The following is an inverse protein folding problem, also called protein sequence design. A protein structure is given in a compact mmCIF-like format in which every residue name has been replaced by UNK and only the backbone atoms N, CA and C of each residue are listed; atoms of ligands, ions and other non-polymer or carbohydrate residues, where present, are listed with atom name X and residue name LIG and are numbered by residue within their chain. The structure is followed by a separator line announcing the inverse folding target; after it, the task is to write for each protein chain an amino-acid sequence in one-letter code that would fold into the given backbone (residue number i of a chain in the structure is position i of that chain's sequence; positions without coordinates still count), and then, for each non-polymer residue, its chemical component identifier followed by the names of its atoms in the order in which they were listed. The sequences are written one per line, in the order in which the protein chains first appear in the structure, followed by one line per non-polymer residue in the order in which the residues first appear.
data_IF_992574380578
#
_entry.id   IF_992574380578
#
_cell.length_a   1.000
_cell.length_b   1.000
_cell.length_c   1.000
_cell.angle_alpha   90.00
_cell.angle_beta   90.00
_cell.angle_gamma   90.00
#
_symmetry.space_group_name_H-M   'P 1'
#
loop_
_entity.id
_entity.type
_entity.pdbx_description
1 polymer ?
#
# COMPACT_ATOMS: atom_id res chain seq x y z
N UNK A 1 -2.33 9.95 37.43
CA UNK A 1 -1.88 10.09 35.86
C UNK A 1 -2.13 8.64 35.64
N UNK A 2 -3.10 8.52 34.52
CA UNK A 2 -3.71 7.27 34.41
C UNK A 2 -3.20 7.76 32.64
N UNK A 3 -2.80 6.38 31.96
CA UNK A 3 -1.81 6.36 30.96
C UNK A 3 -3.26 6.34 30.32
N UNK A 4 -3.75 6.94 28.98
CA UNK A 4 -4.35 6.50 27.94
C UNK A 4 -3.91 5.59 27.18
N UNK A 5 -4.90 4.15 27.54
CA UNK A 5 -4.52 2.91 26.78
C UNK A 5 -5.53 3.64 24.93
N UNK A 6 -3.69 3.68 24.10
CA UNK A 6 -4.68 3.75 23.47
C UNK A 6 -4.96 2.78 22.41
N UNK A 7 -6.82 2.77 22.18
CA UNK A 7 -7.45 1.78 21.51
C UNK A 7 -6.95 1.41 20.14
N UNK A 8 -6.10 0.20 20.80
CA UNK A 8 -5.69 -0.60 19.19
C UNK A 8 -6.88 -0.61 18.66
N UNK A 9 -6.27 -0.04 16.63
CA UNK A 9 -7.39 -0.19 15.83
C UNK A 9 -8.05 -1.64 15.69
N UNK A 10 -8.73 -1.83 14.75
CA UNK A 10 -9.18 -3.11 14.50
C UNK A 10 -8.45 -3.45 13.53
N UNK A 11 -7.52 -2.64 12.90
CA UNK A 11 -6.85 -2.65 11.24
C UNK A 11 -5.41 -3.20 12.13
N UNK A 12 -4.60 -2.73 13.10
CA UNK A 12 -3.86 -3.08 13.80
C UNK A 12 -3.85 -4.39 14.47
N UNK A 13 -4.98 -4.97 15.04
CA UNK A 13 -5.33 -5.91 15.48
C UNK A 13 -5.65 -7.23 14.66
N UNK A 14 -6.25 -6.70 13.39
CA UNK A 14 -6.53 -7.85 12.18
C UNK A 14 -5.19 -8.35 11.19
N UNK A 15 -4.20 -7.02 11.20
CA UNK A 15 -2.72 -7.39 10.54
C UNK A 15 -1.70 -8.33 11.22
N UNK A 16 -1.97 -8.37 13.21
CA UNK A 16 -1.16 -9.22 13.71
C UNK A 16 -1.83 -10.71 13.01
N UNK A 17 -3.11 -11.00 13.46
CA UNK A 17 -3.90 -12.37 13.69
C UNK A 17 -4.01 -12.73 12.26
N UNK A 18 -3.91 -12.53 10.51
CA UNK A 18 -3.57 -12.69 9.49
C UNK A 18 -2.80 -14.02 9.34
N UNK A 19 -2.13 -14.19 9.56
CA UNK A 19 -0.87 -15.16 9.50
C UNK A 19 -1.09 -16.06 10.29
N UNK A 20 -1.93 -16.09 11.12
CA UNK A 20 -2.61 -17.50 11.81
C UNK A 20 -3.87 -18.06 11.36
N UNK A 21 -3.99 -17.29 9.65
CA UNK A 21 -5.39 -17.59 8.96
C UNK A 21 -4.67 -18.42 7.64
N UNK A 22 -3.40 -18.31 7.23
CA UNK A 22 -2.52 -18.00 5.89
C UNK A 22 -2.95 -17.21 5.17
N UNK A 23 -3.57 -16.04 5.45
CA UNK A 23 -3.83 -14.63 4.83
C UNK A 23 -2.74 -13.62 5.10
N UNK A 24 -2.86 -13.35 3.66
CA UNK A 24 -1.49 -12.34 3.57
C UNK A 24 -2.30 -10.50 3.54
N UNK A 25 -1.47 -9.82 3.64
CA UNK A 25 -2.17 -8.05 3.73
C UNK A 25 -0.84 -7.39 2.52
N UNK A 26 -1.41 -7.03 2.12
CA UNK A 26 -0.52 -6.52 1.00
C UNK A 26 -0.83 -4.30 1.03
N UNK A 27 -0.25 -3.69 1.31
CA UNK A 27 0.22 -2.20 2.02
C UNK A 27 0.53 -1.59 0.43
N UNK A 28 -0.42 -0.59 0.22
CA UNK A 28 -0.14 0.37 -1.08
C UNK A 28 -0.08 1.74 -0.68
N UNK A 29 0.59 2.54 -0.63
CA UNK A 29 0.93 3.84 -0.03
C UNK A 29 1.81 4.13 -0.90
N UNK A 30 1.39 6.12 -0.87
CA UNK A 30 2.21 7.02 -1.52
C UNK A 30 3.02 8.08 -0.17
N UNK A 31 2.65 7.57 1.18
CA UNK A 31 2.88 8.36 2.48
C UNK A 31 3.33 7.16 3.13
N UNK A 32 4.67 6.85 2.91
CA UNK A 32 4.87 6.35 4.04
C UNK A 32 5.03 6.20 5.75
N UNK A 33 5.05 7.68 6.17
CA UNK A 33 4.86 8.20 7.47
C UNK A 33 3.34 8.11 7.85
N UNK A 34 2.55 7.95 7.17
CA UNK A 34 1.13 7.85 7.70
C UNK A 34 1.13 5.93 8.32
N UNK A 35 1.32 5.55 7.59
CA UNK A 35 1.70 4.06 7.69
C UNK A 35 1.48 3.09 9.42
N UNK A 36 1.19 2.70 10.31
CA UNK A 36 1.14 2.63 11.32
C UNK A 36 2.80 1.78 11.16
N UNK A 37 3.12 1.70 12.72
CA UNK A 37 4.32 1.18 12.92
C UNK A 37 4.43 -0.43 13.06
N UNK A 38 2.91 -0.43 13.41
CA UNK A 38 2.63 -1.91 13.54
C UNK A 38 2.41 -2.34 11.79
N UNK A 39 2.33 -2.06 11.30
CA UNK A 39 1.95 -2.17 9.29
C UNK A 39 3.57 -2.90 9.23
N UNK A 40 4.60 -1.92 9.53
CA UNK A 40 5.86 -2.24 9.50
C UNK A 40 6.71 -3.07 9.95
N UNK A 41 6.39 -3.20 11.25
CA UNK A 41 6.69 -4.14 12.06
C UNK A 41 6.07 -5.85 11.37
N UNK A 42 5.13 -5.82 11.20
CA UNK A 42 4.43 -7.03 10.96
C UNK A 42 4.52 -7.40 9.06
N UNK A 43 4.99 -6.43 8.48
CA UNK A 43 4.96 -6.67 6.86
C UNK A 43 6.55 -7.83 6.65
N UNK A 44 5.72 -8.59 6.16
CA UNK A 44 6.87 -9.76 5.69
C UNK A 44 8.35 -8.96 4.98
N UNK A 45 7.60 -8.05 3.83
CA UNK A 45 8.66 -8.10 2.41
C UNK A 45 7.94 -6.38 2.71
N UNK A 46 9.44 -5.48 2.74
CA UNK A 46 9.17 -4.21 2.48
C UNK A 46 9.44 -3.80 0.94
N UNK A 47 9.00 -2.98 0.02
CA UNK A 47 9.44 -2.66 -1.16
C UNK A 47 9.11 -1.15 -1.24
N UNK A 48 10.23 -0.83 -1.04
CA UNK A 48 10.78 0.65 -1.15
C UNK A 48 10.97 1.79 -2.83
N UNK A 49 9.66 2.48 -3.63
CA UNK A 49 10.08 3.12 -4.82
C UNK A 49 10.64 4.45 -4.11
N UNK A 50 11.38 5.15 -5.04
CA UNK A 50 11.42 6.50 -4.59
C UNK A 50 10.53 7.30 -3.96
N UNK A 51 11.27 7.91 -2.46
CA UNK A 51 11.08 8.94 -1.75
C UNK A 51 10.93 10.29 -2.08
N UNK A 52 9.78 10.89 -1.68
CA UNK A 52 10.41 12.93 -2.01
C UNK A 52 9.79 13.76 -0.86
N UNK A 53 9.55 13.09 0.49
CA UNK A 53 9.56 13.93 1.65
C UNK A 53 10.69 13.48 2.45
N UNK A 54 11.26 14.28 3.11
CA UNK A 54 11.91 13.52 4.22
C UNK A 54 11.18 12.84 5.13
N UNK A 55 10.35 12.84 5.61
CA UNK A 55 9.52 11.94 6.55
C UNK A 55 8.99 10.36 5.98
N UNK A 56 8.70 10.47 4.92
CA UNK A 56 8.49 9.09 4.37
C UNK A 56 9.90 8.73 3.91
N UNK A 57 11.29 9.09 3.54
CA UNK A 57 12.72 8.80 3.63
C UNK A 57 12.93 8.18 4.97
N UNK A 58 12.41 8.95 6.05
CA UNK A 58 12.84 8.43 7.30
C UNK A 58 12.43 7.28 7.93
N UNK A 59 11.13 7.50 7.60
CA UNK A 59 9.86 5.98 7.74
C UNK A 59 10.49 4.77 7.21
N UNK A 60 10.63 5.19 5.89
CA UNK A 60 11.04 3.46 5.19
C UNK A 60 12.51 3.44 5.18
N UNK A 61 13.72 4.22 5.66
CA UNK A 61 15.15 4.29 6.40
C UNK A 61 15.31 3.19 7.59
N UNK A 62 14.31 3.33 8.42
CA UNK A 62 14.35 2.56 9.89
C UNK A 62 13.43 1.39 9.64
N UNK A 63 12.47 1.29 8.87
CA UNK A 63 11.83 0.37 8.67
C UNK A 63 12.68 -0.63 8.02
N UNK A 64 13.89 -0.32 6.99
CA UNK A 64 14.51 -1.61 6.12
C UNK A 64 15.82 -1.33 6.60
N UNK A 65 16.10 -0.53 7.79
CA UNK A 65 17.50 -0.82 8.32
C UNK A 65 18.47 -0.01 7.67
N UNK A 66 18.04 1.16 7.32
CA UNK A 66 19.61 1.60 6.43
C UNK A 66 20.48 2.32 7.10
N UNK A 67 21.85 2.66 6.29
CA UNK A 67 22.73 3.37 7.04
C UNK A 67 22.59 4.58 6.14
N UNK A 68 23.12 5.93 6.43
CA UNK A 68 22.63 7.25 6.22
C UNK A 68 23.10 7.67 4.72
N UNK A 69 24.37 6.48 4.11
CA UNK A 69 24.35 6.94 2.65
C UNK A 69 23.33 6.17 1.76
N UNK A 70 22.78 4.64 2.42
CA UNK A 70 21.56 4.40 1.22
C UNK A 70 20.03 5.33 1.31
N UNK A 71 19.92 5.75 2.99
CA UNK A 71 18.73 6.86 2.77
C UNK A 71 19.22 7.68 1.61
N UNK A 72 20.15 8.56 1.39
CA UNK A 72 20.09 9.32 0.33
C UNK A 72 19.54 9.07 -1.03
N UNK A 73 20.17 7.51 -1.06
CA UNK A 73 19.93 6.85 -2.24
C UNK A 73 18.24 6.83 -2.81
N UNK A 74 17.51 6.47 -1.77
CA UNK A 74 16.41 6.38 -1.93
C UNK A 74 15.83 7.56 -2.82
N UNK A 75 15.99 8.72 -2.17
CA UNK A 75 15.64 9.93 -3.41
C UNK A 75 16.36 9.98 -4.97
N UNK A 76 16.96 9.55 -5.20
CA UNK A 76 18.08 9.13 -6.75
C UNK A 76 17.43 7.70 -7.01
N UNK A 77 16.99 7.39 -6.54
CA UNK A 77 16.19 5.99 -7.14
C UNK A 77 15.70 6.36 -8.96
N UNK A 78 15.96 5.45 -9.85
CA UNK A 78 15.20 5.51 -11.52
C UNK A 78 14.25 4.99 -11.15
N UNK A 79 13.48 5.92 -12.01
CA UNK A 79 11.40 5.23 -12.47
C UNK A 79 11.78 3.67 -12.52
N UNK A 80 11.11 2.56 -12.15
CA UNK A 80 11.24 1.05 -12.49
C UNK A 80 12.14 0.87 -11.85
N UNK A 81 12.64 1.29 -10.53
CA UNK A 81 13.59 0.23 -9.28
C UNK A 81 13.06 0.50 -8.29
N UNK A 82 12.94 -0.15 -7.58
CA UNK A 82 12.87 -0.74 -6.00
C UNK A 82 14.44 -1.18 -5.26
N UNK A 83 14.11 -0.76 -3.65
CA UNK A 83 14.96 -1.50 -2.67
C UNK A 83 13.99 -2.57 -2.09
N UNK A 84 13.67 -3.66 -2.15
CA UNK A 84 13.56 -4.51 -1.59
C UNK A 84 14.33 -5.01 0.11
N UNK A 85 13.71 -5.40 1.37
CA UNK A 85 14.25 -5.71 2.27
C UNK A 85 12.83 -7.08 2.41
N UNK A 86 13.52 -8.15 2.94
CA UNK A 86 12.47 -9.44 3.27
C UNK A 86 13.08 -9.42 4.82
N UNK A 87 12.06 -9.65 6.21
CA UNK A 87 12.31 -10.08 7.24
C UNK A 87 13.43 -11.90 7.19
N UNK A 88 13.39 -12.23 6.51
CA UNK A 88 13.70 -13.48 6.58
C UNK A 88 14.98 -13.60 5.12
N UNK A 89 15.54 -14.57 4.81
CA UNK A 89 16.74 -15.18 3.53
C UNK A 89 17.58 -14.21 3.40
N UNK A 90 17.47 -12.65 3.03
CA UNK A 90 18.30 -11.46 3.31
C UNK A 90 18.78 -10.58 4.24
N UNK A 91 19.66 -10.79 4.93
CA UNK A 91 19.65 -9.46 6.00
C UNK A 91 20.03 -7.81 5.76
N UNK A 92 20.31 -8.23 4.58
CA UNK A 92 20.50 -6.67 3.69
C UNK A 92 19.63 -6.41 2.53
N UNK A 93 19.04 -5.14 2.75
CA UNK A 93 18.16 -4.79 1.71
C UNK A 93 19.02 -5.41 -0.28
N UNK A 94 18.50 -4.78 -0.75
CA UNK A 94 18.78 -5.01 -2.46
C UNK A 94 17.96 -4.84 -3.20
N UNK A 95 18.63 -4.02 -4.68
CA UNK A 95 18.03 -3.08 -5.64
C UNK A 95 17.46 -4.33 -6.29
N UNK A 96 16.32 -4.30 -6.95
CA UNK A 96 15.47 -4.74 -8.50
C UNK A 96 15.01 -3.71 -9.42
N UNK A 97 15.09 -4.25 -10.46
CA UNK A 97 14.40 -3.44 -11.50
C UNK A 97 12.98 -4.36 -11.60
N UNK A 98 12.43 -3.06 -11.38
CA UNK A 98 10.51 -3.67 -11.72
C UNK A 98 10.17 -3.63 -13.26
N UNK A 99 9.60 -4.55 -14.01
CA UNK A 99 9.62 -4.21 -15.53
C UNK A 99 7.94 -3.29 -15.35
N UNK A 100 8.13 -3.20 -16.61
CA UNK A 100 7.12 -2.24 -16.94
C UNK A 100 6.08 -2.70 -17.27
N UNK A 101 4.84 -2.99 -16.17
CA UNK A 101 3.66 -3.78 -16.71
C UNK A 101 2.68 -2.39 -17.58
N UNK A 102 2.50 -2.37 -19.18
CA UNK A 102 1.55 -1.94 -19.13
C UNK A 102 0.13 -1.94 -19.45
N UNK A 103 -0.75 -1.39 -18.25
CA UNK A 103 -2.15 -1.20 -18.06
C UNK A 103 -2.59 -0.58 -18.66
N UNK A 104 -4.03 -1.35 -19.17
CA UNK A 104 -4.70 -0.07 -20.45
C UNK A 104 -5.80 0.07 -19.49
N UNK A 105 -6.14 1.39 -19.20
CA UNK A 105 -6.94 2.33 -18.56
C UNK A 105 -8.35 1.94 -19.38
N UNK A 106 -9.29 1.49 -18.74
CA UNK A 106 -10.81 0.92 -18.89
C UNK A 106 -10.81 -0.37 -19.58
N UNK A 107 -9.70 -1.17 -19.28
CA UNK A 107 -9.37 -2.56 -19.78
C UNK A 107 -10.64 -3.72 -19.50
N UNK A 108 -11.05 -2.86 -17.63
CA UNK A 108 -11.47 -3.65 -16.70
C UNK A 108 -12.61 -2.83 -16.64
N UNK A 109 -13.86 -3.15 -16.81
CA UNK A 109 -15.47 -2.89 -16.95
C UNK A 109 -16.25 -3.21 -15.48
N UNK A 110 -16.89 -2.29 -14.92
CA UNK A 110 -17.45 -2.65 -13.80
C UNK A 110 -18.48 -3.65 -13.81
N UNK A 111 -18.75 -3.67 -14.93
CA UNK A 111 -19.52 -4.92 -15.13
C UNK A 111 -18.65 -6.44 -14.87
N UNK A 112 -17.80 -6.32 -15.66
CA UNK A 112 -16.81 -7.35 -15.46
C UNK A 112 -15.87 -7.50 -14.12
N UNK A 113 -16.31 -6.45 -13.17
CA UNK A 113 -16.04 -6.63 -11.55
C UNK A 113 -17.47 -7.08 -11.07
N UNK A 114 -18.08 -6.77 -11.38
CA UNK A 114 -19.07 -7.32 -10.59
C UNK A 114 -19.77 -8.72 -10.94
N UNK A 115 -19.48 -9.14 -12.08
CA UNK A 115 -19.77 -10.73 -12.74
C UNK A 115 -18.52 -11.31 -12.16
N UNK A 116 -17.18 -10.82 -11.89
CA UNK A 116 -16.42 -11.86 -11.00
C UNK A 116 -16.61 -11.91 -9.84
N UNK A 117 -17.23 -10.49 -9.12
CA UNK A 117 -17.42 -10.81 -7.05
C UNK A 117 -18.68 -11.40 -7.29
N UNK A 118 -19.68 -11.63 -8.03
CA UNK A 118 -21.16 -12.46 -8.02
C UNK A 118 -20.52 -13.49 -7.24
N UNK A 119 -19.55 -14.18 -7.60
CA UNK A 119 -19.59 -15.58 -7.06
C UNK A 119 -18.84 -16.01 -5.78
N UNK A 120 -18.63 -14.54 -5.21
CA UNK A 120 -17.79 -14.50 -3.23
C UNK A 120 -18.95 -13.93 -2.64
N UNK A 121 -20.09 -13.05 -3.28
CA UNK A 121 -21.27 -12.83 -2.38
C UNK A 121 -22.34 -13.41 -1.59
N UNK A 122 -22.19 -15.08 -2.23
CA UNK A 122 -23.06 -16.11 -1.71
C UNK A 122 -23.36 -16.12 0.17
N UNK A 123 -21.86 -15.68 0.45
CA UNK A 123 -22.38 -16.36 2.14
C UNK A 123 -22.43 -14.77 2.73
N UNK A 124 -22.56 -13.71 1.99
CA UNK A 124 -22.70 -12.43 2.89
C UNK A 124 -24.01 -11.92 3.41
N UNK A 125 -25.15 -12.81 2.48
CA UNK A 125 -26.62 -12.39 2.77
C UNK A 125 -27.35 -12.18 3.67
N UNK A 126 -26.63 -12.42 5.18
CA UNK A 126 -27.29 -11.63 6.11
C UNK A 126 -27.26 -10.67 6.67
N UNK A 127 -26.77 -9.26 5.86
CA UNK A 127 -26.26 -8.26 6.70
C UNK A 127 -26.84 -6.91 5.24
N UNK A 128 -27.41 -7.19 4.00
CA UNK A 128 -27.95 -6.46 2.77
C UNK A 128 -28.72 -5.61 3.48
N UNK A 129 -28.38 -4.16 4.61
CA UNK A 129 -29.22 -3.28 4.76
C UNK A 129 -29.00 -2.23 3.23
N UNK A 130 -30.01 -2.00 2.61
CA UNK A 130 -30.23 -1.37 1.19
C UNK A 130 -29.23 -0.04 1.33
N UNK A 131 -28.13 -0.62 0.56
CA UNK A 131 -26.71 0.47 0.09
C UNK A 131 -27.59 0.75 -1.44
N UNK A 132 -28.97 1.32 -1.65
CA UNK A 132 -29.48 1.79 -3.07
C UNK A 132 -28.96 2.60 -3.58
N UNK A 133 -28.34 3.50 -3.35
CA UNK A 133 -27.42 4.78 -4.10
C UNK A 133 -26.53 5.04 -3.63
N UNK A 134 -25.40 4.11 -4.06
CA UNK A 134 -24.01 4.70 -3.92
C UNK A 134 -23.41 5.43 -5.54
N UNK A 135 -23.93 6.64 -5.54
CA UNK A 135 -23.34 7.14 -6.89
C UNK A 135 -21.99 6.68 -6.59
N UNK A 136 -21.61 6.28 -8.00
CA UNK A 136 -20.50 6.03 -8.61
C UNK A 136 -19.42 7.43 -8.59
N UNK A 137 -18.46 8.15 -7.99
CA UNK A 137 -17.85 8.73 -8.03
C UNK A 137 -16.89 8.82 -9.07
N UNK A 138 -16.84 9.33 -10.15
CA UNK A 138 -16.36 9.46 -11.76
C UNK A 138 -14.53 9.38 -11.37
N UNK A 139 -14.05 8.79 -11.75
CA UNK A 139 -12.48 8.99 -11.81
C UNK A 139 -12.03 10.42 -12.30
N UNK A 140 -11.77 11.14 -11.32
CA UNK A 140 -10.53 12.30 -11.86
C UNK A 140 -9.97 12.35 -12.73
N UNK A 141 -10.54 12.86 -13.89
CA UNK A 141 -9.87 13.20 -15.56
C UNK A 141 -9.51 14.76 -15.06
N UNK A 142 -8.36 14.47 -15.34
CA UNK A 142 -7.47 15.52 -16.69
C UNK A 142 -7.01 16.35 -16.05
N UNK A 143 -5.39 17.31 -15.30
CA UNK A 143 -5.05 18.67 -15.73
C UNK A 143 -5.67 18.92 -17.21
N UNK A 144 -6.07 20.27 -17.23
CA UNK A 144 -5.95 20.98 -18.45
C UNK A 144 -4.72 21.72 -18.74
N UNK A 145 -3.24 20.69 -19.44
CA UNK A 145 -2.80 21.20 -20.04
C UNK A 145 -2.90 22.27 -20.98
N UNK A 146 -2.63 23.66 -20.05
CA UNK A 146 -2.58 25.22 -21.34
C UNK A 146 -2.81 25.17 -22.74
N UNK A 147 -3.84 26.22 -22.42
CA UNK A 147 -3.61 27.34 -23.65
C UNK A 147 -3.42 28.95 -23.10
N UNK A 148 -2.65 29.64 -22.85
CA UNK A 148 -1.72 30.51 -22.41
C UNK A 148 -1.46 31.38 -23.01
N UNK A 149 -1.49 32.60 -24.20
CA UNK A 149 -0.13 33.35 -24.83
C UNK A 149 0.46 34.22 -23.53
#
# INVERSE_FOLDING_TARGET
KKASEAKESILETSIRMVRQYGLGYVFVDQSASLLSKVAFANSYATIALSQKLRSDVQAIASAMNFTDEQKQALNTLPVGSAVVRLADEHPEPFLVKIPLCAVREGSVSDKAVKNRMARYYTDTSSNRTEYSDIKVVPPILEDKKGDGP
#
